data_IF_100079326506
#
_entry.id   IF_100079326506
#
_cell.length_a   1.000
_cell.length_b   1.000
_cell.length_c   1.000
_cell.angle_alpha   90.00
_cell.angle_beta   90.00
_cell.angle_gamma   90.00
#
_symmetry.space_group_name_H-M   'P 1'
#
loop_
_entity.id
_entity.type
_entity.pdbx_description
1 polymer ?
#
# COMPACT_ATOMS: atom_id res chain seq x y z
N UNK A 1 -9.73 -26.26 -33.90
CA UNK A 1 -8.65 -25.62 -33.30
C UNK A 1 -7.70 -24.48 -33.19
N UNK A 2 -7.87 -23.08 -32.88
CA UNK A 2 -7.34 -22.16 -32.60
C UNK A 2 -6.15 -22.40 -31.27
N UNK A 3 -4.61 -22.00 -31.78
CA UNK A 3 -4.04 -22.10 -30.70
C UNK A 3 -3.66 -20.93 -30.10
N UNK A 4 -3.78 -20.15 -28.88
CA UNK A 4 -3.34 -19.35 -27.76
C UNK A 4 -2.21 -18.09 -28.53
N UNK A 5 -2.26 -17.40 -29.04
CA UNK A 5 -1.30 -16.24 -29.73
C UNK A 5 -1.11 -15.35 -28.61
N UNK A 6 -1.56 -14.90 -27.72
CA UNK A 6 -1.50 -13.96 -26.95
C UNK A 6 -2.88 -13.36 -25.69
N UNK A 7 -2.09 -12.90 -24.83
CA UNK A 7 -3.70 -12.43 -23.21
C UNK A 7 -3.59 -11.18 -23.87
N UNK A 8 -4.53 -10.56 -23.14
CA UNK A 8 -5.29 -9.20 -22.98
C UNK A 8 -5.90 -9.12 -21.96
N UNK A 9 -5.78 -7.69 -20.92
CA UNK A 9 -6.64 -7.92 -19.39
C UNK A 9 -7.18 -6.10 -19.87
N UNK A 10 -8.27 -6.36 -19.70
CA UNK A 10 -9.20 -5.02 -19.93
C UNK A 10 -9.01 -4.73 -18.94
N UNK A 11 -9.88 -3.13 -18.80
CA UNK A 11 -9.91 -2.40 -17.83
C UNK A 11 -10.91 -2.76 -16.19
N UNK A 12 -11.29 -3.92 -16.36
CA UNK A 12 -11.98 -4.10 -15.09
C UNK A 12 -11.28 -5.59 -14.92
N UNK A 13 -10.07 -5.71 -15.40
CA UNK A 13 -9.68 -6.85 -15.07
C UNK A 13 -9.62 -8.80 -15.45
N UNK A 14 -10.79 -8.28 -16.36
CA UNK A 14 -11.00 -9.76 -16.83
C UNK A 14 -9.75 -10.20 -18.42
N UNK A 15 -9.43 -10.96 -18.35
CA UNK A 15 -8.14 -11.85 -19.17
C UNK A 15 -8.88 -12.29 -20.26
N UNK A 16 -8.81 -11.96 -21.33
CA UNK A 16 -8.96 -12.48 -22.16
C UNK A 16 -7.51 -13.03 -23.25
N UNK A 17 -7.67 -14.27 -23.62
CA UNK A 17 -6.95 -15.11 -24.91
C UNK A 17 -7.32 -14.99 -25.96
N UNK A 18 -6.39 -14.15 -26.97
CA UNK A 18 -6.53 -14.02 -28.64
C UNK A 18 -6.10 -15.37 -29.02
N UNK A 19 -7.10 -16.07 -29.73
CA UNK A 19 -6.60 -17.63 -30.47
C UNK A 19 -6.07 -17.32 -31.99
N UNK A 20 -5.66 -18.38 -32.82
CA UNK A 20 -4.87 -17.84 -34.22
C UNK A 20 -6.35 -18.28 -35.31
N UNK A 21 -7.72 -17.97 -34.28
CA UNK A 21 -8.34 -18.72 -35.60
C UNK A 21 -9.30 -16.56 -35.23
N UNK A 22 -8.96 -15.62 -34.99
CA UNK A 22 -9.29 -14.34 -34.76
C UNK A 22 -10.07 -14.45 -33.57
N UNK A 23 -10.73 -15.72 -32.70
CA UNK A 23 -11.54 -15.78 -31.63
C UNK A 23 -10.99 -15.19 -30.58
N UNK A 24 -11.78 -14.07 -29.76
CA UNK A 24 -11.37 -13.60 -28.48
C UNK A 24 -12.10 -14.31 -27.08
N UNK A 25 -11.26 -15.06 -26.26
CA UNK A 25 -12.08 -15.56 -25.10
C UNK A 25 -11.97 -15.25 -24.06
N UNK A 26 -12.89 -14.87 -22.64
CA UNK A 26 -12.73 -14.29 -21.57
C UNK A 26 -12.07 -15.97 -20.43
N UNK A 27 -11.03 -16.01 -20.04
CA UNK A 27 -10.15 -16.98 -19.42
C UNK A 27 -10.48 -16.84 -18.06
N UNK A 28 -10.58 -15.86 -17.39
CA UNK A 28 -10.59 -15.26 -16.17
C UNK A 28 -10.63 -14.40 -15.95
N UNK A 29 -10.46 -13.48 -14.49
CA UNK A 29 -10.09 -12.48 -13.92
C UNK A 29 -9.60 -12.03 -12.68
N UNK A 30 -8.44 -10.87 -12.78
CA UNK A 30 -7.77 -10.82 -10.97
C UNK A 30 -8.49 -10.26 -10.42
N UNK A 31 -8.14 -11.11 -8.93
CA UNK A 31 -8.86 -10.88 -7.73
C UNK A 31 -8.40 -9.90 -6.90
N UNK A 32 -9.19 -8.80 -6.86
CA UNK A 32 -8.40 -7.66 -6.15
C UNK A 32 -9.05 -7.91 -4.54
N UNK A 33 -8.84 -7.06 -3.93
CA UNK A 33 -9.59 -7.20 -2.45
C UNK A 33 -8.56 -5.99 -1.61
N UNK A 34 -9.81 -5.17 -1.09
CA UNK A 34 -9.75 -3.98 -0.52
C UNK A 34 -9.92 -4.08 1.44
N UNK A 35 -9.25 -3.17 2.00
CA UNK A 35 -9.68 -3.10 3.41
C UNK A 35 -10.13 -1.97 3.81
N UNK A 36 -10.65 -1.75 4.76
CA UNK A 36 -11.45 -0.81 5.49
C UNK A 36 -10.04 0.23 6.04
N UNK A 37 -9.27 -0.48 6.28
CA UNK A 37 -7.79 0.67 6.90
C UNK A 37 -7.09 -0.39 6.82
N UNK A 38 -6.00 0.28 5.60
CA UNK A 38 -4.57 -0.09 4.92
C UNK A 38 -3.97 0.15 5.91
N UNK A 39 -3.59 1.00 7.09
CA UNK A 39 -2.96 1.26 8.77
C UNK A 39 -2.79 -0.29 9.28
N UNK A 40 -3.61 -0.72 8.94
CA UNK A 40 -4.05 -2.06 9.69
C UNK A 40 -2.99 -3.05 9.40
N UNK A 41 -2.57 -2.79 7.93
CA UNK A 41 -2.03 -4.36 7.77
C UNK A 41 -0.23 -4.15 8.10
N UNK A 42 0.09 -5.08 8.44
CA UNK A 42 1.91 -5.41 8.53
C UNK A 42 2.12 -5.90 7.33
N UNK A 43 3.24 -5.06 7.19
CA UNK A 43 4.28 -5.37 6.23
C UNK A 43 5.34 -6.89 6.21
N UNK A 44 4.86 -7.64 5.74
CA UNK A 44 5.64 -8.85 5.88
C UNK A 44 6.92 -8.83 4.90
N UNK A 45 7.05 -8.01 3.99
CA UNK A 45 8.53 -7.94 3.36
C UNK A 45 8.64 -7.38 1.92
N UNK A 46 9.44 -6.66 1.71
CA UNK A 46 8.71 -5.81 -0.06
C UNK A 46 7.76 -4.86 -0.16
N UNK A 47 6.75 -5.27 -0.75
CA UNK A 47 5.38 -4.92 -1.30
C UNK A 47 4.37 -5.67 -0.75
N UNK A 48 4.73 -6.81 0.09
CA UNK A 48 3.65 -7.53 0.72
C UNK A 48 3.12 -7.46 2.13
N UNK A 49 1.76 -7.46 2.28
CA UNK A 49 1.08 -6.65 3.73
C UNK A 49 0.69 -8.19 4.16
N UNK A 50 -0.07 -8.23 5.33
CA UNK A 50 -0.72 -8.75 6.06
C UNK A 50 -1.70 -8.71 6.51
N UNK A 51 -2.49 -9.23 7.02
CA UNK A 51 -4.02 -9.12 8.13
C UNK A 51 -3.43 -8.91 9.72
N UNK A 52 -3.24 -7.49 10.24
CA UNK A 52 -2.98 -7.83 11.87
C UNK A 52 -4.32 -8.51 12.72
N UNK A 53 -4.09 -9.52 13.60
CA UNK A 53 -5.06 -9.66 14.64
C UNK A 53 -5.39 -8.11 15.09
N UNK A 54 -6.67 -7.68 15.35
CA UNK A 54 -7.12 -6.74 16.28
C UNK A 54 -6.68 -7.03 17.78
N UNK A 55 -6.31 -6.56 18.82
CA UNK A 55 -5.86 -6.91 19.81
C UNK A 55 -7.94 -6.45 20.46
N UNK A 56 -8.08 -6.77 21.76
CA UNK A 56 -8.97 -6.61 22.28
C UNK A 56 -10.36 -6.37 21.92
N UNK A 57 -11.35 -7.59 21.52
CA UNK A 57 -12.30 -7.45 21.78
C UNK A 57 -13.31 -6.79 20.84
N UNK A 58 -12.70 -6.15 19.53
CA UNK A 58 -13.11 -5.71 19.05
C UNK A 58 -14.00 -6.94 17.87
N UNK A 59 -15.54 -6.01 17.23
CA UNK A 59 -16.16 -6.91 16.47
C UNK A 59 -15.56 -7.18 15.12
N UNK A 60 -14.45 -6.71 14.56
CA UNK A 60 -13.79 -7.43 13.49
C UNK A 60 -12.21 -8.04 14.48
N UNK A 61 -11.83 -9.16 13.75
CA UNK A 61 -10.92 -9.80 14.11
C UNK A 61 -9.54 -9.41 13.25
N UNK A 62 -9.96 -8.30 12.26
CA UNK A 62 -8.05 -7.82 11.95
C UNK A 62 -8.56 -6.31 12.33
N UNK A 63 -6.97 -5.67 12.59
CA UNK A 63 -6.98 -4.05 12.20
C UNK A 63 -7.63 -3.39 11.09
N UNK A 64 -7.49 -3.94 10.11
CA UNK A 64 -6.98 -3.80 8.67
C UNK A 64 -8.88 -3.76 8.20
N UNK A 65 -9.50 -4.35 9.33
CA UNK A 65 -11.28 -4.76 9.07
C UNK A 65 -10.89 -6.38 7.85
N UNK A 66 -12.16 -7.14 7.65
CA UNK A 66 -11.95 -8.29 6.96
C UNK A 66 -11.80 -7.82 5.19
N UNK A 67 -11.02 -8.30 4.28
CA UNK A 67 -10.90 -8.14 3.13
C UNK A 67 -12.16 -8.46 2.13
N UNK A 68 -12.28 -7.48 1.42
CA UNK A 68 -13.58 -7.37 0.67
C UNK A 68 -12.89 -7.55 -0.54
N UNK A 69 -13.86 -8.68 -1.44
CA UNK A 69 -13.26 -9.19 -2.58
C UNK A 69 -13.79 -7.83 -3.76
N UNK A 70 -14.00 -7.26 -4.42
CA UNK A 70 -14.31 -6.27 -5.82
C UNK A 70 -14.77 -6.77 -6.23
N UNK A 71 -14.74 -8.11 -6.72
CA UNK A 71 -15.67 -8.97 -7.58
C UNK A 71 -16.59 -9.44 -6.94
N UNK A 72 -17.27 -8.44 -6.11
CA UNK A 72 -18.64 -9.30 -5.53
C UNK A 72 -20.09 -9.16 -6.25
N UNK A 73 -20.70 -10.24 -6.40
CA UNK A 73 -22.27 -10.03 -6.82
C UNK A 73 -23.11 -9.96 -6.22
N UNK A 74 -23.48 -8.66 -6.13
CA UNK A 74 -24.75 -8.15 -5.20
C UNK A 74 -26.23 -8.68 -5.70
N UNK A 75 -26.39 -9.79 -5.19
CA UNK A 75 -27.75 -10.19 -5.46
C UNK A 75 -28.78 -9.06 -5.54
N UNK A 76 -29.66 -9.04 -6.63
CA UNK A 76 -30.85 -7.90 -6.87
C UNK A 76 -30.09 -6.71 -7.94
N UNK A 77 -28.69 -7.00 -8.35
CA UNK A 77 -27.91 -6.06 -9.17
C UNK A 77 -27.80 -6.75 -10.49
N UNK A 78 -28.41 -6.03 -11.53
CA UNK A 78 -27.81 -6.80 -12.98
C UNK A 78 -26.25 -6.54 -13.70
N UNK A 79 -25.71 -5.91 -12.01
CA UNK A 79 -23.98 -5.86 -12.39
C UNK A 79 -23.28 -7.20 -12.04
N UNK A 80 -23.58 -8.56 -12.71
CA UNK A 80 -22.78 -9.67 -13.01
C UNK A 80 -21.22 -9.24 -13.30
N UNK A 81 -20.52 -9.26 -12.39
CA UNK A 81 -18.92 -9.51 -12.92
C UNK A 81 -18.29 -8.06 -13.25
N UNK A 82 -18.62 -6.82 -12.47
CA UNK A 82 -18.15 -5.85 -12.43
C UNK A 82 -17.38 -6.09 -11.66
N UNK A 83 -15.75 -5.40 -11.95
CA UNK A 83 -15.04 -4.83 -10.75
C UNK A 83 -15.36 -3.69 -10.58
N UNK A 84 -15.66 -3.63 -9.06
CA UNK A 84 -16.35 -2.76 -8.17
C UNK A 84 -14.66 -1.41 -7.76
N UNK A 85 -13.85 -0.82 -8.55
CA UNK A 85 -12.97 0.00 -8.32
C UNK A 85 -13.26 1.13 -7.69
N UNK A 86 -12.38 1.79 -6.95
CA UNK A 86 -12.41 2.93 -6.69
C UNK A 86 -13.19 4.12 -8.01
N UNK A 87 -14.13 5.23 -7.90
CA UNK A 87 -14.72 6.18 -9.01
C UNK A 87 -13.55 6.64 -9.61
N UNK A 88 -13.18 6.38 -10.85
CA UNK A 88 -11.92 6.72 -11.07
C UNK A 88 -10.92 5.71 -11.36
N UNK A 89 -11.18 4.69 -10.70
CA UNK A 89 -9.85 4.00 -11.16
C UNK A 89 -10.27 2.53 -11.93
N UNK A 90 -9.22 2.14 -12.57
CA UNK A 90 -9.02 1.25 -13.82
C UNK A 90 -7.98 0.61 -13.72
N UNK A 91 -7.64 -0.83 -13.98
CA UNK A 91 -6.69 -1.73 -14.09
C UNK A 91 -5.90 -1.08 -15.69
N UNK A 92 -4.88 -1.09 -15.69
CA UNK A 92 -4.08 -0.52 -16.68
C UNK A 92 -3.08 -1.61 -16.99
N UNK A 93 -3.26 -2.46 -18.10
CA UNK A 93 -2.64 -3.12 -18.57
C UNK A 93 -0.90 -2.54 -19.41
N UNK A 94 0.09 -3.25 -19.16
CA UNK A 94 1.52 -2.69 -19.43
C UNK A 94 1.87 -1.73 -18.89
N UNK A 95 1.32 -1.28 -17.73
CA UNK A 95 2.13 -0.10 -16.62
C UNK A 95 2.53 -0.85 -15.56
N UNK A 96 3.24 0.14 -14.75
CA UNK A 96 3.85 -0.25 -14.26
C UNK A 96 3.69 0.79 -12.93
N UNK A 97 3.11 0.56 -11.27
CA UNK A 97 2.81 1.16 -10.32
C UNK A 97 4.39 2.03 -9.93
N UNK A 98 4.74 3.28 -10.32
CA UNK A 98 5.79 3.63 -9.65
C UNK A 98 5.40 4.40 -8.01
N UNK A 99 6.58 4.28 -7.25
CA UNK A 99 6.63 4.88 -5.81
C UNK A 99 6.02 6.36 -5.62
N UNK A 100 5.17 6.85 -4.22
CA UNK A 100 4.82 8.00 -4.46
C UNK A 100 5.64 8.76 -3.63
N UNK A 101 6.56 8.57 -3.24
CA UNK A 101 7.80 9.58 -3.05
C UNK A 101 8.79 9.99 -3.94
N UNK A 102 8.52 11.48 -3.46
CA UNK A 102 9.62 12.16 -4.01
C UNK A 102 11.35 11.95 -3.00
N UNK A 103 11.98 11.89 -3.68
CA UNK A 103 13.87 11.60 -3.60
C UNK A 103 14.04 12.73 -3.08
N UNK A 104 14.00 13.87 -3.57
CA UNK A 104 14.56 15.46 -3.30
C UNK A 104 13.82 15.51 -1.90
N UNK A 105 11.99 15.51 -1.88
CA UNK A 105 11.44 16.08 -0.56
C UNK A 105 11.80 14.95 0.83
N UNK A 106 12.07 13.65 0.40
CA UNK A 106 12.26 12.84 1.06
C UNK A 106 13.84 13.27 1.63
N UNK A 107 15.04 13.75 1.31
CA UNK A 107 16.51 13.72 1.66
C UNK A 107 16.30 14.68 2.61
N UNK A 108 15.60 16.03 2.00
CA UNK A 108 15.56 17.35 2.66
C UNK A 108 14.74 17.21 4.04
N UNK A 109 13.63 16.21 4.43
CA UNK A 109 13.37 15.81 6.05
C UNK A 109 14.02 14.94 6.57
N UNK A 110 14.87 14.44 5.71
CA UNK A 110 15.92 13.54 6.74
C UNK A 110 17.06 14.18 7.19
N UNK A 111 17.56 15.36 6.39
CA UNK A 111 18.76 16.56 6.54
C UNK A 111 18.08 17.31 7.78
N UNK A 112 16.58 18.21 7.67
CA UNK A 112 15.76 18.78 8.94
C UNK A 112 16.03 17.58 9.95
N UNK A 113 15.62 16.19 10.08
CA UNK A 113 15.10 15.40 11.41
C UNK A 113 16.91 15.37 11.44
N UNK A 114 17.85 14.88 10.44
CA UNK A 114 19.00 15.27 11.28
C UNK A 114 19.83 16.47 11.75
N UNK A 115 19.62 17.16 11.52
CA UNK A 115 19.76 19.10 11.97
C UNK A 115 19.50 19.23 13.42
N UNK A 116 17.67 18.53 13.35
CA UNK A 116 16.65 18.60 14.82
C UNK A 116 18.05 17.81 15.97
N UNK A 117 17.87 16.42 15.22
CA UNK A 117 18.97 15.75 16.43
C UNK A 117 20.17 16.48 16.79
N UNK A 118 21.01 16.74 15.58
CA UNK A 118 22.50 17.36 16.41
C UNK A 118 22.03 18.45 17.55
N UNK A 119 21.03 18.84 16.89
CA UNK A 119 20.40 20.01 17.87
C UNK A 119 20.56 20.35 19.21
N UNK A 120 20.25 19.05 19.22
CA UNK A 120 18.89 18.31 20.60
C UNK A 120 20.83 17.76 21.63
N UNK A 121 21.17 17.15 20.60
CA UNK A 121 22.92 17.02 21.05
C UNK A 121 23.26 17.61 21.66
N UNK A 122 23.71 19.02 21.12
CA UNK A 122 24.55 20.15 21.47
C UNK A 122 23.95 20.71 22.59
N UNK A 123 22.24 20.70 22.87
CA UNK A 123 22.20 21.57 23.80
C UNK A 123 22.40 20.56 24.93
N UNK A 124 22.14 19.32 25.26
CA UNK A 124 22.39 18.29 26.22
C UNK A 124 23.92 18.45 26.26
N UNK A 125 24.71 18.68 25.46
CA UNK A 125 26.29 18.95 25.86
C UNK A 125 26.76 20.40 26.41
N UNK A 126 26.20 21.42 26.19
CA UNK A 126 25.96 22.66 26.54
C UNK A 126 25.49 22.74 28.11
N UNK A 127 24.54 21.94 28.10
CA UNK A 127 23.65 21.76 29.50
C UNK A 127 24.80 21.07 30.45
N UNK A 128 25.15 20.09 30.34
CA UNK A 128 26.14 19.07 30.50
C UNK A 128 27.72 20.08 31.11
N UNK A 129 28.11 20.61 30.64
CA UNK A 129 29.18 21.86 30.42
C UNK A 129 29.10 22.69 31.41
N UNK A 130 27.60 23.14 31.54
CA UNK A 130 27.22 24.34 32.56
C UNK A 130 27.27 24.11 33.63
N UNK A 131 26.44 22.72 33.95
CA UNK A 131 26.74 22.03 35.34
C UNK A 131 27.96 21.49 35.60
N UNK A 132 28.67 21.27 34.70
CA UNK A 132 29.79 20.70 35.63
C UNK A 132 30.85 21.78 35.91
N UNK A 133 30.31 23.27 35.44
CA UNK A 133 31.06 24.61 35.81
C UNK A 133 30.52 24.86 36.79
N UNK A 134 29.36 25.32 37.21
CA UNK A 134 28.43 25.17 38.46
C UNK A 134 28.59 24.44 39.40
N UNK A 135 29.23 22.97 39.20
CA UNK A 135 29.68 22.63 40.29
C UNK A 135 30.98 22.69 40.69
N UNK A 136 32.50 23.25 39.85
CA UNK A 136 32.76 23.87 39.96
C UNK A 136 33.25 24.94 40.45
N UNK A 137 32.74 26.00 40.81
CA UNK A 137 31.88 27.05 41.32
C UNK A 137 31.84 27.24 42.90
N UNK A 138 31.18 25.90 43.20
CA UNK A 138 30.87 25.09 44.29
C UNK A 138 31.92 24.97 45.20
N UNK A 139 33.16 25.14 45.06
CA UNK A 139 34.19 24.80 45.87
C UNK A 139 34.98 25.98 46.24
#
# INVERSE_FOLDING_TARGET
>A
EGFNEGVSIDKNGIIYMHFSNDKVEPFGRVGLSRFINDQGLAKVGSNLFSVTPSLNGETSPYKSGIPTLLWEHKEGTDTVGRLDLFSGSAIKQKMLETSNVDMATALTEIMVMQRSYSANAKSITTADDLIKEAIGLKR
#
